data_IF_697145439138
#
_entry.id   IF_697145439138
#
_cell.length_a   1.000
_cell.length_b   1.000
_cell.length_c   1.000
_cell.angle_alpha   90.00
_cell.angle_beta   90.00
_cell.angle_gamma   90.00
#
_symmetry.space_group_name_H-M   'P 1'
#
loop_
_entity.id
_entity.type
_entity.pdbx_description
1 polymer ?
#
# COMPACT_ATOMS: atom_id res chain seq x y z
N UNK A 1 6.41 -17.67 10.24
CA UNK A 1 5.78 -17.33 8.69
C UNK A 1 4.41 -16.37 9.70
N UNK A 2 4.53 -14.91 8.90
CA UNK A 2 4.05 -13.98 9.61
C UNK A 2 2.87 -12.91 8.16
N UNK A 3 1.44 -13.28 8.65
CA UNK A 3 0.41 -12.50 7.56
C UNK A 3 -0.29 -11.11 8.48
N UNK A 4 0.31 -10.02 7.96
CA UNK A 4 -0.27 -8.65 7.33
C UNK A 4 -1.49 -8.31 6.56
N UNK A 5 -2.65 -7.65 7.16
CA UNK A 5 -3.46 -7.17 6.71
C UNK A 5 -3.92 -5.75 6.75
N UNK A 6 -3.37 -4.93 6.04
CA UNK A 6 -3.69 -3.59 6.03
C UNK A 6 -4.65 -2.97 5.05
N UNK A 7 -5.84 -2.17 5.51
CA UNK A 7 -6.47 -1.01 4.39
C UNK A 7 -6.48 0.19 4.87
N UNK A 8 -6.55 1.23 3.96
CA UNK A 8 -5.66 2.58 3.88
C UNK A 8 -7.60 3.08 2.99
N UNK A 9 -8.06 4.13 3.59
CA UNK A 9 -9.62 4.64 2.88
C UNK A 9 -9.57 6.25 2.28
N UNK A 10 -9.41 6.31 1.25
CA UNK A 10 -9.23 7.79 0.68
C UNK A 10 -9.84 8.87 1.81
N UNK A 11 -9.04 9.66 1.88
CA UNK A 11 -9.27 10.72 2.81
C UNK A 11 -10.62 11.71 2.44
N UNK A 12 -11.44 11.99 2.53
CA UNK A 12 -12.78 12.75 2.45
C UNK A 12 -12.35 13.88 2.98
N UNK A 13 -11.46 14.90 2.04
CA UNK A 13 -11.11 16.22 2.80
C UNK A 13 -12.23 17.50 3.31
N UNK A 14 -12.73 17.04 4.96
CA UNK A 14 -13.51 18.03 5.40
C UNK A 14 -15.11 17.62 4.73
N UNK A 15 -14.98 16.56 4.53
CA UNK A 15 -16.61 16.32 4.39
C UNK A 15 -17.19 17.01 3.05
N UNK A 16 -16.41 17.67 2.40
CA UNK A 16 -16.95 18.47 1.43
C UNK A 16 -17.11 17.87 -0.25
N UNK A 17 -17.06 16.93 -0.30
CA UNK A 17 -17.78 16.22 -1.43
C UNK A 17 -18.49 15.04 -1.01
N UNK A 18 -19.83 14.90 -1.90
CA UNK A 18 -20.72 14.31 -2.03
C UNK A 18 -20.83 13.22 -2.89
N UNK A 19 -21.16 11.92 -2.56
CA UNK A 19 -21.43 10.76 -3.38
C UNK A 19 -19.90 10.05 -3.58
N UNK A 20 -19.33 10.50 -2.52
CA UNK A 20 -17.90 9.77 -3.32
C UNK A 20 -16.94 10.55 -4.17
N UNK A 21 -17.10 11.37 -4.95
CA UNK A 21 -16.46 12.45 -5.78
C UNK A 21 -15.00 12.58 -5.44
N UNK A 22 -14.65 12.43 -3.94
CA UNK A 22 -12.95 12.16 -4.06
C UNK A 22 -12.70 11.50 -4.23
N UNK A 23 -13.06 9.92 -4.40
CA UNK A 23 -12.51 8.95 -5.12
C UNK A 23 -12.06 9.19 -6.37
N UNK A 24 -12.48 10.34 -7.14
CA UNK A 24 -11.65 10.21 -9.18
C UNK A 24 -11.09 11.13 -8.88
N UNK A 25 -10.27 10.58 -10.21
CA UNK A 25 -9.46 11.45 -10.51
C UNK A 25 -9.39 11.07 -11.92
N UNK A 26 -9.37 12.70 -12.53
CA UNK A 26 -9.36 12.56 -13.83
C UNK A 26 -7.84 13.31 -14.81
N UNK A 27 -7.17 12.23 -15.27
CA UNK A 27 -6.17 12.41 -15.92
C UNK A 27 -6.19 12.61 -17.61
N UNK A 28 -5.00 13.72 -17.98
CA UNK A 28 -5.07 13.98 -19.53
C UNK A 28 -4.05 13.90 -20.17
N UNK A 29 -4.16 13.52 -21.33
CA UNK A 29 -2.84 12.73 -21.65
C UNK A 29 -1.78 13.82 -22.51
N UNK A 30 -2.23 15.31 -22.38
CA UNK A 30 -1.34 16.26 -22.94
C UNK A 30 -0.98 17.27 -21.25
N UNK A 31 -0.01 17.31 -21.28
CA UNK A 31 0.89 18.02 -20.03
C UNK A 31 0.37 19.48 -20.09
N UNK A 32 -0.44 19.65 -21.42
CA UNK A 32 -1.07 21.53 -21.22
C UNK A 32 -2.35 21.75 -21.89
N UNK A 33 -2.69 21.12 -20.75
CA UNK A 33 -4.44 22.36 -20.69
C UNK A 33 -4.61 23.26 -20.31
N UNK A 34 -4.56 24.31 -21.28
CA UNK A 34 -4.49 25.46 -21.11
C UNK A 34 -6.07 26.11 -21.36
N UNK A 35 -6.81 25.44 -22.01
CA UNK A 35 -8.29 25.82 -21.96
C UNK A 35 -9.22 24.56 -21.75
N UNK A 36 -9.90 24.20 -21.01
CA UNK A 36 -10.80 22.99 -20.37
C UNK A 36 -11.88 22.88 -21.15
N UNK A 37 -12.36 24.24 -22.25
CA UNK A 37 -13.59 23.99 -23.04
C UNK A 37 -13.53 23.16 -24.65
N UNK A 38 -12.76 22.39 -24.79
CA UNK A 38 -12.27 21.91 -25.81
C UNK A 38 -11.78 20.71 -25.74
N UNK A 39 -11.93 19.78 -24.62
CA UNK A 39 -11.60 18.49 -24.45
C UNK A 39 -12.33 17.28 -23.59
N UNK A 40 -13.51 17.20 -24.15
CA UNK A 40 -14.11 16.08 -24.12
C UNK A 40 -13.64 14.41 -24.70
N UNK A 41 -12.71 14.65 -25.15
CA UNK A 41 -11.76 13.12 -25.78
C UNK A 41 -10.15 13.29 -25.27
N UNK A 42 -10.36 14.00 -24.13
CA UNK A 42 -8.39 13.74 -23.29
C UNK A 42 -8.32 13.59 -21.94
N UNK A 43 -9.48 13.72 -21.57
CA UNK A 43 -9.42 12.83 -20.40
C UNK A 43 -9.78 11.44 -19.76
N UNK A 44 -9.29 10.68 -19.12
CA UNK A 44 -9.97 9.25 -18.74
C UNK A 44 -9.66 9.61 -17.38
N UNK A 45 -10.58 9.02 -16.14
CA UNK A 45 -11.13 8.40 -15.12
C UNK A 45 -10.19 7.64 -14.33
N UNK A 46 -9.91 7.97 -13.07
CA UNK A 46 -9.52 6.49 -12.14
C UNK A 46 -10.26 6.46 -10.65
N UNK A 47 -10.58 5.41 -10.38
CA UNK A 47 -11.33 5.37 -8.91
C UNK A 47 -10.37 4.97 -8.17
N UNK A 48 -10.07 5.70 -7.18
CA UNK A 48 -8.83 5.06 -5.67
C UNK A 48 -10.27 4.75 -5.19
N UNK A 49 -10.58 3.47 -4.68
CA UNK A 49 -10.94 2.41 -3.77
C UNK A 49 -10.07 2.51 -2.45
N UNK A 50 -9.08 3.08 -2.48
CA UNK A 50 -8.26 3.21 -1.31
C UNK A 50 -7.05 2.15 -1.37
N UNK A 51 -6.63 1.51 -0.51
CA UNK A 51 -5.30 0.64 -0.72
C UNK A 51 -5.35 -0.36 -0.24
N UNK A 52 -5.64 -1.72 -0.22
CA UNK A 52 -5.78 -2.77 0.65
C UNK A 52 -3.87 -3.26 0.32
N UNK A 53 -3.57 -3.93 1.87
CA UNK A 53 -2.27 -4.51 1.53
C UNK A 53 -2.09 -5.37 2.39
N UNK A 54 -1.78 -6.64 2.24
CA UNK A 54 -1.58 -8.49 2.32
C UNK A 54 -0.38 -8.49 2.30
N UNK A 55 -0.03 -8.48 3.42
CA UNK A 55 2.07 -9.23 3.30
C UNK A 55 2.10 -10.50 4.02
N UNK A 56 2.96 -11.09 3.28
CA UNK A 56 3.38 -12.54 3.53
C UNK A 56 4.37 -12.55 4.09
N UNK A 57 5.35 -12.42 5.24
CA UNK A 57 6.85 -12.50 5.67
C UNK A 57 7.12 -13.86 6.35
N UNK A 58 8.46 -13.89 5.52
CA UNK A 58 9.25 -15.31 6.64
C UNK A 58 10.31 -14.14 7.15
N UNK A 59 10.73 -14.35 8.51
CA UNK A 59 11.11 -13.82 9.26
C UNK A 59 12.61 -14.99 10.42
N UNK A 60 13.66 -14.46 10.03
CA UNK A 60 14.92 -15.15 11.05
C UNK A 60 14.84 -14.25 11.71
N UNK A 61 14.68 -14.80 13.40
CA UNK A 61 14.76 -13.87 14.70
C UNK A 61 16.33 -14.59 15.61
N UNK A 62 16.66 -13.62 16.24
CA UNK A 62 17.43 -14.03 17.17
C UNK A 62 17.33 -13.73 18.47
N UNK A 63 16.85 -14.55 19.55
CA UNK A 63 16.64 -14.19 20.45
C UNK A 63 18.46 -14.23 21.64
N UNK A 64 18.94 -13.04 22.45
CA UNK A 64 20.15 -12.53 23.04
C UNK A 64 19.64 -12.86 24.50
N UNK A 65 19.85 -14.33 25.41
CA UNK A 65 19.70 -14.30 26.07
C UNK A 65 21.03 -14.08 27.15
N UNK A 66 20.60 -13.35 28.15
CA UNK A 66 21.76 -12.30 29.14
C UNK A 66 21.41 -13.65 30.77
N UNK A 67 22.56 -14.09 31.46
CA UNK A 67 22.03 -14.44 32.30
C UNK A 67 22.23 -13.44 33.65
N UNK A 68 20.86 -13.62 34.41
CA UNK A 68 20.13 -12.97 35.09
C UNK A 68 19.71 -11.91 35.21
N UNK A 69 19.07 -11.50 33.37
CA UNK A 69 17.72 -10.77 33.10
C UNK A 69 16.81 -11.15 33.25
N UNK A 70 15.81 -11.24 34.03
CA UNK A 70 14.03 -11.64 33.30
C UNK A 70 13.57 -11.48 31.72
N UNK A 71 14.08 -10.86 31.18
CA UNK A 71 14.37 -10.30 29.67
C UNK A 71 15.35 -10.89 28.71
N UNK A 72 14.66 -11.39 27.43
CA UNK A 72 15.61 -11.24 26.26
C UNK A 72 14.99 -10.84 25.54
N UNK A 73 16.39 -9.73 24.76
CA UNK A 73 16.11 -8.57 23.59
C UNK A 73 16.54 -9.64 22.17
N UNK A 74 15.25 -8.89 21.57
CA UNK A 74 15.07 -9.87 20.34
C UNK A 74 15.70 -9.09 19.22
N UNK A 75 16.08 -9.66 17.93
CA UNK A 75 16.06 -9.04 16.41
C UNK A 75 16.02 -10.04 15.12
N UNK A 76 15.08 -9.40 14.62
CA UNK A 76 14.57 -10.27 13.63
C UNK A 76 14.87 -9.59 11.99
N UNK A 77 15.17 -10.22 11.30
CA UNK A 77 15.45 -9.67 9.66
C UNK A 77 14.08 -10.77 8.57
N UNK A 78 13.46 -9.83 8.46
CA UNK A 78 12.28 -10.83 6.97
C UNK A 78 12.29 -10.64 5.82
N UNK A 79 12.00 -10.91 4.64
CA UNK A 79 12.12 -11.07 3.44
C UNK A 79 10.41 -11.63 2.95
N UNK A 80 9.35 -10.90 2.19
CA UNK A 80 8.23 -11.36 1.83
C UNK A 80 8.00 -10.98 0.34
N UNK A 81 6.41 -10.76 0.50
CA UNK A 81 5.40 -9.97 -0.98
C UNK A 81 4.40 -9.55 -0.01
N UNK A 82 4.36 -8.90 -0.92
CA UNK A 82 2.92 -7.99 -0.58
C UNK A 82 1.91 -7.81 -1.80
N UNK A 83 0.42 -8.06 -1.38
CA UNK A 83 -0.53 -8.25 -2.02
C UNK A 83 -0.68 -6.67 -2.62
N UNK A 84 -0.67 -5.58 -2.91
CA UNK A 84 -1.03 -4.67 -2.73
C UNK A 84 -2.25 -4.66 -4.04
N UNK A 85 -3.33 -3.88 -3.54
CA UNK A 85 -4.56 -3.85 -4.41
C UNK A 85 -5.28 -2.42 -4.20
N UNK A 86 -4.63 -1.64 -5.80
CA UNK A 86 -5.20 -0.23 -5.39
C UNK A 86 -5.74 -0.07 -7.06
N UNK A 87 -6.77 0.82 -7.18
CA UNK A 87 -7.70 1.11 -8.72
C UNK A 87 -7.90 -0.24 -9.30
N UNK A 88 -8.54 -1.13 -8.42
CA UNK A 88 -8.90 -2.45 -8.59
C UNK A 88 -7.63 -3.41 -9.63
N UNK A 89 -6.59 -3.10 -9.27
CA UNK A 89 -5.50 -3.77 -9.55
C UNK A 89 -4.70 -4.55 -8.55
N UNK A 90 -4.44 -5.74 -8.73
CA UNK A 90 -3.76 -5.85 -7.87
C UNK A 90 -2.34 -6.51 -8.03
N UNK A 91 -1.31 -5.53 -7.27
CA UNK A 91 0.31 -6.37 -8.31
C UNK A 91 0.76 -6.51 -6.73
N UNK A 92 1.45 -8.01 -6.69
CA UNK A 92 2.52 -8.50 -6.20
C UNK A 92 3.58 -7.73 -5.82
N UNK A 93 4.09 -7.36 -4.74
CA UNK A 93 5.54 -6.43 -4.83
C UNK A 93 6.56 -7.59 -3.49
N UNK A 94 7.82 -7.29 -3.66
CA UNK A 94 8.29 -7.92 -2.82
C UNK A 94 8.60 -6.69 -1.83
N UNK A 95 9.16 -7.67 -0.94
CA UNK A 95 9.18 -6.77 0.62
C UNK A 95 9.78 -6.84 1.98
N UNK A 96 10.57 -6.37 2.25
CA UNK A 96 11.34 -6.57 3.67
C UNK A 96 11.35 -6.19 5.09
N UNK A 97 11.84 -6.70 5.89
CA UNK A 97 10.96 -6.14 7.60
C UNK A 97 11.96 -6.68 8.67
N UNK A 98 12.62 -5.52 9.21
CA UNK A 98 13.37 -5.93 10.45
C UNK A 98 12.22 -5.26 11.70
N UNK A 99 12.86 -6.42 12.38
CA UNK A 99 12.15 -6.39 14.27
C UNK A 99 13.08 -6.37 15.14
N UNK A 100 13.23 -5.07 15.82
CA UNK A 100 13.91 -5.44 17.41
C UNK A 100 12.94 -5.42 18.32
N UNK A 101 13.08 -5.86 19.85
CA UNK A 101 12.75 -5.86 20.89
C UNK A 101 12.82 -6.25 22.18
N UNK A 102 12.25 -6.51 23.26
CA UNK A 102 12.27 -7.44 24.35
C UNK A 102 11.05 -8.37 24.41
N UNK A 103 11.72 -9.52 24.43
CA UNK A 103 10.88 -10.96 25.07
C UNK A 103 10.84 -11.31 26.78
N UNK A 104 9.68 -11.46 27.09
CA UNK A 104 9.48 -11.99 28.39
C UNK A 104 8.52 -12.69 28.66
N UNK A 105 9.02 -13.92 29.35
CA UNK A 105 8.25 -14.96 29.04
C UNK A 105 7.62 -14.94 30.62
N UNK A 106 6.63 -15.28 30.12
CA UNK A 106 5.58 -15.59 31.57
C UNK A 106 4.88 -16.72 32.29
N UNK A 107 4.91 -17.97 30.95
CA UNK A 107 5.23 -19.07 31.71
C UNK A 107 6.19 -20.29 30.53
N UNK A 108 6.29 -21.12 30.80
CA UNK A 108 6.97 -22.44 29.95
C UNK A 108 6.18 -21.72 28.52
N UNK A 109 4.90 -21.86 28.47
CA UNK A 109 4.26 -22.08 27.05
C UNK A 109 3.36 -20.91 26.44
N UNK A 110 4.16 -19.70 27.11
CA UNK A 110 3.61 -18.05 26.91
C UNK A 110 4.58 -17.29 26.93
N UNK A 111 5.38 -16.35 26.11
CA UNK A 111 5.73 -15.30 26.13
C UNK A 111 5.09 -13.95 25.56
N UNK A 112 5.56 -12.64 26.00
CA UNK A 112 5.38 -11.26 25.14
C UNK A 112 6.15 -10.73 24.96
N UNK A 113 6.46 -10.17 23.96
CA UNK A 113 7.46 -9.58 22.96
C UNK A 113 6.57 -7.88 22.64
N UNK A 114 7.34 -6.99 23.24
CA UNK A 114 7.62 -5.58 23.22
C UNK A 114 8.58 -4.76 22.24
N UNK A 115 8.61 -3.91 21.44
CA UNK A 115 9.45 -3.82 20.01
C UNK A 115 8.85 -2.65 19.15
N UNK A 116 9.72 -2.53 18.38
CA UNK A 116 9.65 -1.91 16.59
C UNK A 116 9.63 -2.92 15.90
N UNK A 117 8.60 -2.40 14.84
CA UNK A 117 9.05 -3.10 13.82
C UNK A 117 9.20 -2.07 12.45
N UNK A 118 9.99 -2.41 11.58
CA UNK A 118 9.85 -1.45 10.43
C UNK A 118 9.43 -2.44 9.06
N UNK A 119 9.00 -2.34 7.91
CA UNK A 119 8.37 -2.60 7.25
C UNK A 119 8.51 -2.19 5.76
N UNK A 120 9.38 -2.65 4.72
CA UNK A 120 8.96 -1.85 3.46
C UNK A 120 8.82 -2.71 1.89
N UNK A 121 7.55 -1.70 1.09
CA UNK A 121 7.82 -2.78 -0.11
C UNK A 121 8.72 -1.93 -0.69
N UNK A 122 8.96 -2.85 -1.65
CA UNK A 122 10.20 -2.87 -2.89
C UNK A 122 9.70 -2.13 -4.04
N UNK A 123 9.58 -1.11 -4.67
CA UNK A 123 9.32 -0.10 -5.68
C UNK A 123 8.04 0.44 -5.90
N UNK A 124 7.49 1.57 -6.16
CA UNK A 124 6.35 2.56 -5.94
C UNK A 124 5.26 2.82 -7.22
N UNK A 125 5.98 1.81 -8.15
CA UNK A 125 5.15 1.92 -9.51
C UNK A 125 4.15 0.71 -9.57
N UNK A 126 2.81 1.25 -9.88
CA UNK A 126 1.85 0.23 -10.38
C UNK A 126 1.71 0.50 -11.88
N UNK A 127 1.32 -0.13 -13.03
CA UNK A 127 1.53 -0.56 -14.34
C UNK A 127 0.03 -0.97 -14.50
N UNK A 128 -0.27 -0.59 -15.80
CA UNK A 128 -1.50 -1.53 -16.26
C UNK A 128 -2.90 -1.33 -15.13
N UNK A 129 -2.92 -0.03 -14.28
CA UNK A 129 -3.88 0.16 -14.29
C UNK A 129 -5.18 1.17 -14.96
N UNK A 130 -6.54 0.16 -15.05
CA UNK A 130 -7.75 0.20 -15.74
C UNK A 130 -7.90 1.71 -15.69
N UNK A 131 -8.37 2.18 -16.70
CA UNK A 131 -8.64 3.83 -16.70
C UNK A 131 -10.54 3.90 -17.57
N UNK A 132 -11.35 4.06 -16.74
CA UNK A 132 -12.63 4.78 -17.15
C UNK A 132 -12.74 5.83 -18.49
N UNK A 133 -13.27 5.28 -19.34
CA UNK A 133 -13.13 5.73 -20.40
C UNK A 133 -14.74 7.07 -20.73
N UNK A 134 -15.17 8.52 -20.62
CA UNK A 134 -16.11 8.76 -20.85
C UNK A 134 -16.98 8.28 -21.71
N UNK A 135 -18.68 8.43 -21.72
CA UNK A 135 -19.37 8.15 -22.61
C UNK A 135 -19.25 9.22 -23.68
N UNK A 136 -19.51 8.67 -24.87
CA UNK A 136 -19.19 9.54 -26.05
C UNK A 136 -17.94 10.17 -26.57
N UNK A 137 -16.91 9.85 -25.89
CA UNK A 137 -15.44 9.93 -26.01
C UNK A 137 -15.23 8.70 -27.37
N UNK A 138 -14.36 9.64 -28.20
CA UNK A 138 -13.71 9.31 -29.08
C UNK A 138 -12.17 8.69 -28.77
N UNK A 139 -12.02 7.95 -27.86
CA UNK A 139 -11.20 7.37 -26.73
C UNK A 139 -11.04 5.72 -26.64
N UNK A 140 -9.88 5.06 -27.22
CA UNK A 140 -9.97 3.54 -27.39
C UNK A 140 -10.36 3.51 -25.85
N UNK A 141 -11.74 2.05 -25.53
CA UNK A 141 -11.63 1.52 -24.43
C UNK A 141 -10.79 1.32 -23.28
N UNK A 142 -9.69 0.30 -24.23
CA UNK A 142 -8.27 0.40 -22.80
C UNK A 142 -7.87 1.05 -23.15
N UNK A 143 -7.79 1.62 -21.86
CA UNK A 143 -6.61 2.67 -21.52
C UNK A 143 -5.89 2.18 -20.10
N UNK A 144 -4.84 2.67 -19.76
CA UNK A 144 -4.06 2.19 -18.96
C UNK A 144 -2.94 3.29 -18.37
N UNK A 145 -3.11 3.88 -16.86
CA UNK A 145 -2.22 4.50 -16.38
C UNK A 145 -1.33 3.82 -15.47
N UNK A 146 -0.66 4.81 -14.97
CA UNK A 146 0.94 4.52 -13.93
C UNK A 146 0.91 5.30 -13.16
N UNK A 147 0.54 4.33 -12.12
CA UNK A 147 0.07 4.82 -10.78
C UNK A 147 1.63 5.10 -9.68
N UNK A 148 2.40 5.77 -9.14
CA UNK A 148 3.37 5.98 -8.61
C UNK A 148 2.63 5.98 -6.88
N UNK A 149 2.73 5.30 -6.23
CA UNK A 149 2.97 5.22 -4.35
C UNK A 149 4.16 6.39 -3.22
N UNK A 150 4.09 7.27 -3.48
CA UNK A 150 5.17 8.09 -2.34
C UNK A 150 4.78 8.26 -1.42
N UNK A 151 5.37 7.28 -0.43
CA UNK A 151 4.98 7.88 1.16
C UNK A 151 6.44 8.29 1.78
N UNK A 152 5.95 9.37 2.32
CA UNK A 152 6.80 10.48 2.27
C UNK A 152 7.03 9.96 3.96
#
# INVERSE_FOLDING_TARGET
>A
LEVLYETFDVKNQNNNYKNGAHRYCALSHHSSATNMSSASNKFVFLKNEGLIDLSFMINACYDIIIEGMPFSPYICAGVGTDVVSMFEAINPKISYQGKLGLGYSISSEASVFIGGHFHRVIGNEFRDIPAMVPSGSNLPENQFAIVTLNVC
#
